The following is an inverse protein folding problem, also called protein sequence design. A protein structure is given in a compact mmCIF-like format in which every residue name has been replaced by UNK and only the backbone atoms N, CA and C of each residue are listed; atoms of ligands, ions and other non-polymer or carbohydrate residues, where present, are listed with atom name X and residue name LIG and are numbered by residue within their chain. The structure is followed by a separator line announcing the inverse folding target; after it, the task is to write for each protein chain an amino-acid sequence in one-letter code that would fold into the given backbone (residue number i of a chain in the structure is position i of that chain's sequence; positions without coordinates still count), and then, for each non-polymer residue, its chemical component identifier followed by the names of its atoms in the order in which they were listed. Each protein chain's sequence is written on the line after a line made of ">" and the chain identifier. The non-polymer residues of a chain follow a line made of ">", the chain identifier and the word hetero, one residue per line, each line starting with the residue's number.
data_IF_605155361392
#
_entry.id   IF_605155361392
#
_cell.length_a   1.000
_cell.length_b   1.000
_cell.length_c   1.000
_cell.angle_alpha   90.00
_cell.angle_beta   90.00
_cell.angle_gamma   90.00
#
_symmetry.space_group_name_H-M   'P 1'
#
loop_
_entity.id
_entity.type
_entity.pdbx_description
1 polymer ?
#
# COMPACT_ATOMS: atom_id res chain seq x y z
N UNK A 1 -21.89 16.32 5.10
CA UNK A 1 -20.71 15.56 5.88
C UNK A 1 -19.23 16.21 5.51
N UNK A 2 -18.37 17.12 6.22
CA UNK A 2 -17.75 17.52 5.44
C UNK A 2 -16.24 16.62 5.57
N UNK A 3 -15.91 16.91 4.16
CA UNK A 3 -14.91 15.95 3.59
C UNK A 3 -13.61 16.55 3.94
N UNK A 4 -13.81 17.18 5.20
CA UNK A 4 -12.03 18.01 5.14
C UNK A 4 -11.15 17.53 6.07
N UNK A 5 -11.75 16.28 7.00
CA UNK A 5 -10.37 15.32 7.80
C UNK A 5 -10.61 14.21 7.52
N UNK A 6 -10.46 13.73 6.30
CA UNK A 6 -9.53 12.69 6.17
C UNK A 6 -8.23 12.02 5.41
N UNK A 7 -7.81 11.27 5.84
CA UNK A 7 -6.70 11.03 5.84
C UNK A 7 -6.18 10.15 4.20
N UNK A 8 -7.15 9.93 3.83
CA UNK A 8 -7.63 8.59 2.96
C UNK A 8 -6.55 9.24 1.98
N UNK A 9 -5.80 8.60 0.82
CA UNK A 9 -4.81 9.01 -0.21
C UNK A 9 -3.87 10.12 0.26
N UNK A 10 -3.77 10.33 1.57
CA UNK A 10 -2.57 10.93 2.32
C UNK A 10 -1.28 10.02 2.52
N UNK A 11 0.13 10.24 2.75
CA UNK A 11 1.13 9.78 3.27
C UNK A 11 1.46 9.99 4.58
N UNK A 12 1.45 9.68 5.59
CA UNK A 12 2.00 9.48 6.57
C UNK A 12 3.54 9.20 7.01
N UNK A 13 4.16 10.11 7.75
CA UNK A 13 5.44 9.67 7.59
C UNK A 13 6.62 9.74 8.81
N UNK A 14 6.79 8.90 9.13
CA UNK A 14 7.57 8.85 10.84
C UNK A 14 8.00 9.82 11.25
N UNK A 15 7.39 10.38 12.26
CA UNK A 15 8.71 11.79 12.84
C UNK A 15 10.40 10.44 13.51
N UNK A 16 11.37 11.41 13.25
CA UNK A 16 12.45 10.49 14.15
C UNK A 16 12.24 11.03 15.60
N UNK A 17 12.10 9.63 16.50
CA UNK A 17 11.65 9.44 17.96
C UNK A 17 10.58 8.74 17.86
N UNK A 18 9.86 8.43 16.61
CA UNK A 18 8.65 7.35 17.05
C UNK A 18 8.89 6.30 18.18
N UNK A 19 8.00 6.06 18.95
CA UNK A 19 8.66 5.21 19.88
C UNK A 19 8.50 3.21 19.72
N UNK A 20 7.87 3.14 18.24
CA UNK A 20 7.75 2.69 17.88
C UNK A 20 8.87 1.81 16.58
N UNK A 21 9.64 0.86 16.94
CA UNK A 21 10.50 0.65 16.18
C UNK A 21 10.01 -0.08 14.49
N UNK A 22 9.18 -0.64 14.81
CA UNK A 22 8.12 -0.80 13.64
C UNK A 22 7.98 -0.21 12.13
N UNK A 23 7.77 1.02 12.49
CA UNK A 23 7.25 2.42 12.32
C UNK A 23 8.65 3.58 11.91
N UNK A 24 9.46 3.24 13.11
CA UNK A 24 10.33 3.73 12.59
C UNK A 24 10.84 4.11 11.02
N UNK A 25 11.25 5.62 10.54
CA UNK A 25 11.27 5.87 9.15
C UNK A 25 10.64 5.12 8.07
N UNK A 26 9.71 5.05 8.37
CA UNK A 26 8.31 4.04 7.71
C UNK A 26 7.71 5.53 7.02
N UNK A 27 7.72 5.42 5.67
CA UNK A 27 5.91 6.10 4.85
C UNK A 27 4.86 5.37 4.51
N UNK A 28 3.94 5.30 4.78
CA UNK A 28 2.50 4.80 4.81
C UNK A 28 2.12 5.96 4.18
N UNK A 29 1.22 5.01 3.07
CA UNK A 29 -0.21 5.42 2.52
C UNK A 29 -1.42 5.22 3.00
N UNK A 30 -1.85 5.73 2.84
CA UNK A 30 -3.71 5.76 3.91
C UNK A 30 -4.42 5.39 2.79
N UNK A 31 -5.00 3.97 2.47
CA UNK A 31 -5.84 3.56 2.01
C UNK A 31 -7.16 3.61 2.54
N UNK A 32 -7.48 3.60 3.00
CA UNK A 32 -8.98 4.28 4.18
C UNK A 32 -9.20 5.12 5.40
N UNK A 33 -9.33 5.80 5.70
CA UNK A 33 -9.47 6.43 6.94
C UNK A 33 -10.91 6.38 7.33
N UNK A 34 -11.74 6.42 8.82
CA UNK A 34 -12.54 6.36 9.02
C UNK A 34 -12.85 6.97 10.49
N UNK A 35 -14.04 7.14 10.90
CA UNK A 35 -14.17 7.38 12.40
C UNK A 35 -13.96 5.58 13.05
N UNK A 36 -14.36 4.51 12.05
CA UNK A 36 -13.88 3.34 12.86
C UNK A 36 -12.90 2.34 13.28
N UNK A 37 -11.26 3.81 12.16
CA UNK A 37 -10.40 2.92 11.68
C UNK A 37 -9.92 3.36 10.57
N UNK A 38 -8.39 3.01 10.53
CA UNK A 38 -7.80 3.44 9.39
C UNK A 38 -6.79 2.15 9.04
N UNK A 39 -6.45 2.42 7.72
CA UNK A 39 -5.91 1.02 6.86
C UNK A 39 -4.64 1.66 5.99
N UNK A 40 -3.51 1.27 6.21
CA UNK A 40 -2.76 1.99 5.17
C UNK A 40 -1.16 0.85 5.24
N UNK A 41 -0.59 1.32 3.95
CA UNK A 41 0.45 0.28 3.20
C UNK A 41 1.77 1.23 3.80
N UNK A 42 3.18 0.52 4.16
CA UNK A 42 4.49 0.98 4.42
C UNK A 42 4.73 0.63 2.99
N UNK A 43 4.95 1.81 2.02
CA UNK A 43 5.70 1.99 0.95
C UNK A 43 7.37 2.20 0.78
N UNK A 44 7.78 2.50 1.37
CA UNK A 44 9.26 2.65 1.38
C UNK A 44 10.34 1.55 2.13
N UNK A 45 9.60 0.53 3.04
CA UNK A 45 9.80 -0.42 3.21
C UNK A 45 10.01 -1.82 2.07
N UNK A 46 11.26 -1.77 1.41
CA UNK A 46 11.43 -2.89 0.54
C UNK A 46 11.99 -4.26 1.06
N UNK A 47 11.07 -5.17 0.52
CA UNK A 47 11.61 -6.86 1.17
C UNK A 47 12.41 -7.56 0.11
N UNK A 48 13.46 -6.85 0.30
CA UNK A 48 14.28 -7.87 -0.60
C UNK A 48 14.40 -9.54 -1.11
N UNK A 49 14.30 -9.91 0.32
CA UNK A 49 14.19 -11.45 0.16
C UNK A 49 13.04 -11.40 -0.36
N UNK A 50 12.15 -11.31 -0.71
CA UNK A 50 11.00 -11.34 -1.00
C UNK A 50 11.35 -10.87 -2.51
N UNK A 51 10.96 -11.79 -3.61
CA UNK A 51 10.75 -11.40 -5.22
C UNK A 51 9.08 -11.34 -5.34
N UNK A 52 8.85 -10.88 -6.62
CA UNK A 52 7.59 -10.89 -7.08
C UNK A 52 7.30 -12.05 -7.68
N UNK A 53 8.64 -12.88 -8.70
CA UNK A 53 8.39 -14.12 -9.37
C UNK A 53 8.45 -14.90 -8.33
N UNK A 54 9.08 -14.96 -7.33
CA UNK A 54 8.48 -16.18 -6.40
C UNK A 54 7.55 -16.59 -5.85
N UNK A 55 6.87 -15.27 -5.27
CA UNK A 55 5.76 -15.08 -5.30
C UNK A 55 4.44 -15.79 -6.02
N UNK A 56 4.38 -15.11 -7.23
CA UNK A 56 4.06 -15.75 -8.40
C UNK A 56 4.00 -17.23 -8.72
N UNK A 57 5.41 -17.81 -8.68
CA UNK A 57 5.60 -19.02 -8.59
C UNK A 57 4.99 -20.44 -7.63
N UNK A 58 5.00 -19.22 -5.89
CA UNK A 58 4.84 -20.48 -5.16
C UNK A 58 2.64 -20.15 -5.63
N UNK A 59 2.43 -19.23 -5.77
CA UNK A 59 0.90 -18.98 -5.83
C UNK A 59 0.69 -19.84 -7.33
N UNK A 60 1.70 -20.78 -8.44
CA UNK A 60 1.13 -21.26 -9.37
C UNK A 60 0.46 -21.00 -10.42
N UNK A 61 0.72 -19.18 -10.86
CA UNK A 61 0.46 -18.14 -11.54
C UNK A 61 1.27 -18.39 -12.97
N UNK A 62 0.57 -18.95 -13.81
CA UNK A 62 1.55 -18.74 -15.89
C UNK A 62 2.00 -17.39 -15.61
N UNK A 63 3.58 -17.40 -15.67
CA UNK A 63 3.87 -16.10 -16.03
C UNK A 63 4.51 -16.25 -17.66
N UNK A 64 3.31 -15.15 -18.41
CA UNK A 64 3.63 -14.89 -19.87
C UNK A 64 5.22 -14.24 -20.22
N UNK A 65 4.92 -12.93 -19.80
CA UNK A 65 6.09 -12.45 -20.23
C UNK A 65 6.45 -11.49 -19.04
N UNK A 66 7.23 -11.64 -18.24
CA UNK A 66 7.45 -9.99 -16.88
C UNK A 66 8.21 -9.08 -17.98
N UNK A 67 7.32 -8.28 -18.15
CA UNK A 67 8.24 -7.10 -18.76
C UNK A 67 8.61 -6.28 -17.63
N UNK A 68 8.11 -6.50 -16.63
CA UNK A 68 8.27 -5.77 -15.27
C UNK A 68 8.69 -6.18 -13.79
N UNK A 69 9.67 -5.93 -13.35
CA UNK A 69 10.05 -6.36 -11.70
C UNK A 69 8.99 -5.92 -10.97
N UNK A 70 8.25 -6.05 -10.44
CA UNK A 70 7.08 -5.44 -9.04
C UNK A 70 8.16 -5.57 -7.96
N UNK A 71 8.41 -4.34 -7.02
CA UNK A 71 9.05 -4.32 -5.77
C UNK A 71 7.88 -4.97 -5.16
N UNK A 72 8.44 -5.62 -4.72
CA UNK A 72 8.10 -6.10 -3.01
C UNK A 72 8.39 -5.62 -1.78
N UNK A 73 7.35 -5.05 -0.72
CA UNK A 73 7.52 -4.15 -0.05
C UNK A 73 6.68 -5.03 1.54
N UNK A 74 6.94 -4.61 2.35
CA UNK A 74 6.63 -4.79 3.57
C UNK A 74 5.32 -3.67 4.12
N UNK A 75 4.40 -4.15 3.91
CA UNK A 75 3.11 -3.10 4.46
C UNK A 75 2.39 -3.12 5.48
N UNK A 76 3.41 -3.70 6.25
CA UNK A 76 2.99 -3.91 7.78
C UNK A 76 2.47 -5.02 8.62
N UNK A 77 2.41 -4.71 10.04
CA UNK A 77 1.98 -5.93 10.36
C UNK A 77 1.57 -6.65 10.90
N UNK A 78 0.25 -6.82 10.04
CA UNK A 78 -0.96 -6.94 10.06
C UNK A 78 -1.07 -8.40 9.09
N UNK A 79 -1.74 -9.79 9.30
CA UNK A 79 -1.65 -9.95 7.92
C UNK A 79 -0.89 -10.12 6.57
N UNK A 80 0.38 -10.22 7.52
CA UNK A 80 2.04 -10.38 6.53
C UNK A 80 1.44 -11.60 5.18
N UNK A 81 0.87 -12.14 5.52
CA UNK A 81 0.93 -13.47 4.13
C UNK A 81 0.14 -13.28 3.53
N UNK A 82 -1.07 -11.88 3.37
CA UNK A 82 -2.03 -11.49 2.33
C UNK A 82 -1.49 -10.36 1.36
N UNK A 83 -0.80 -10.69 0.35
CA UNK A 83 -0.54 -9.39 -0.46
C UNK A 83 -1.82 -8.08 -0.57
N UNK A 84 -1.22 -6.84 -0.83
CA UNK A 84 -2.19 -5.90 -0.80
C UNK A 84 -1.16 -5.38 -2.10
N UNK A 85 -1.94 -5.06 -3.69
CA UNK A 85 -1.33 -4.48 -5.13
C UNK A 85 -1.68 -3.40 -4.52
N UNK A 86 -0.83 -2.01 -4.59
CA UNK A 86 -1.18 -0.54 -4.60
C UNK A 86 -0.69 -0.02 -6.28
N UNK A 87 -1.96 0.16 -7.07
CA UNK A 87 -1.81 0.51 -8.25
C UNK A 87 -2.13 2.04 -8.59
N UNK A 88 -1.59 2.59 -9.97
CA UNK A 88 -2.37 3.52 -11.01
C UNK A 88 -3.67 3.14 -10.96
N UNK A 89 -4.60 3.53 -10.76
CA UNK A 89 -6.20 3.83 -11.19
C UNK A 89 -6.66 3.83 -12.55
N UNK A 90 -5.28 3.54 -13.53
CA UNK A 90 -5.62 3.17 -14.90
C UNK A 90 -6.15 1.76 -14.71
N UNK A 91 -6.14 1.12 -13.64
CA UNK A 91 -6.61 -0.68 -14.08
C UNK A 91 -7.22 -0.82 -12.90
N UNK A 92 -8.47 -1.18 -13.17
CA UNK A 92 -9.26 -1.91 -12.28
C UNK A 92 -9.83 -3.51 -12.65
N UNK A 93 -9.44 -3.83 -11.12
CA UNK A 93 -9.82 -5.51 -11.52
C UNK A 93 -11.22 -5.07 -11.42
N UNK A 94 -12.50 -6.01 -12.09
CA UNK A 94 -13.41 -6.53 -12.01
C UNK A 94 -14.15 -7.37 -10.25
N UNK A 95 -13.05 -7.51 -9.52
CA UNK A 95 -13.09 -8.79 -8.49
C UNK A 95 -13.04 -8.57 -7.22
N UNK A 96 -12.53 -6.98 -7.18
CA UNK A 96 -12.51 -6.46 -5.58
C UNK A 96 -11.08 -5.12 -5.65
N UNK A 97 -11.64 -3.62 -6.55
CA UNK A 97 -10.43 -2.72 -6.81
C UNK A 97 -11.21 -1.86 -5.45
N UNK A 98 -10.33 -1.43 -4.30
CA UNK A 98 -10.63 -0.56 -3.24
C UNK A 98 -10.38 1.16 -4.47
N UNK A 99 -11.34 2.06 -4.69
CA UNK A 99 -10.54 2.89 -5.29
C UNK A 99 -10.17 3.98 -4.16
N UNK A 100 -8.91 4.65 -4.17
CA UNK A 100 -8.43 5.41 -2.87
C UNK A 100 -8.96 6.71 -3.12
N UNK A 101 -8.56 6.83 -4.38
CA UNK A 101 -8.57 8.66 -5.05
C UNK A 101 -8.81 8.10 -6.72
N UNK A 102 -8.63 9.57 -7.09
CA UNK A 102 -8.99 9.39 -9.05
C UNK A 102 -7.14 9.07 -9.41
N UNK A 103 -6.12 9.16 -8.76
CA UNK A 103 -4.90 8.51 -8.86
C UNK A 103 -4.50 7.08 -8.41
N UNK A 104 -5.23 6.46 -7.24
CA UNK A 104 -4.72 5.63 -6.33
C UNK A 104 -5.63 4.39 -6.53
N UNK A 105 -5.77 3.42 -6.95
CA UNK A 105 -6.27 2.24 -6.44
C UNK A 105 -5.58 0.83 -5.64
N UNK A 106 -6.55 0.31 -4.74
CA UNK A 106 -5.77 -0.87 -4.06
C UNK A 106 -6.45 -1.76 -4.49
N UNK A 107 -6.08 -3.32 -4.87
CA UNK A 107 -6.77 -4.52 -4.78
C UNK A 107 -6.27 -5.37 -4.22
N UNK A 108 -6.68 -6.20 -3.99
CA UNK A 108 -6.50 -7.44 -2.09
C UNK A 108 -6.69 -8.99 -3.18
N UNK A 109 -6.81 -8.91 -4.66
CA UNK A 109 -6.88 -10.27 -4.99
C UNK A 109 -5.61 -10.81 -5.88
N UNK A 110 -5.87 -12.10 -6.18
CA UNK A 110 -4.56 -12.72 -7.06
C UNK A 110 -4.74 -12.38 -8.50
N UNK A 111 -6.24 -11.58 -8.76
CA UNK A 111 -6.39 -11.71 -10.14
C UNK A 111 -5.15 -10.80 -11.16
N UNK A 112 -4.98 -9.25 -10.35
CA UNK A 112 -4.35 -8.21 -10.56
C UNK A 112 -2.51 -8.85 -10.27
N UNK A 113 -2.36 -9.69 -9.57
CA UNK A 113 -1.19 -10.40 -9.67
C UNK A 113 -0.76 -11.18 -11.22
N UNK A 114 -2.12 -11.91 -11.60
CA UNK A 114 -2.04 -12.73 -12.82
C UNK A 114 -1.68 -11.68 -14.08
N UNK A 115 -2.66 -10.29 -13.74
CA UNK A 115 -2.91 -9.16 -14.97
C UNK A 115 -1.22 -8.78 -14.42
N UNK A 116 -0.83 -8.26 -13.63
CA UNK A 116 0.92 -8.11 -14.05
C UNK A 116 1.68 -8.85 -14.37
N UNK A 117 1.09 -10.40 -13.82
CA UNK A 117 2.69 -11.62 -14.63
C UNK A 117 2.21 -11.36 -16.27
N UNK A 118 0.97 -11.29 -16.55
CA UNK A 118 0.87 -11.53 -17.98
C UNK A 118 0.77 -10.29 -18.99
N UNK A 119 0.81 -9.21 -18.13
CA UNK A 119 1.38 -8.22 -19.27
C UNK A 119 -0.01 -7.40 -19.22
N UNK A 120 -0.88 -7.15 -18.72
CA UNK A 120 -2.07 -6.86 -18.64
C UNK A 120 -2.63 -5.77 -17.01
N UNK A 121 -1.45 -5.62 -16.33
CA UNK A 121 -1.45 -5.14 -15.15
C UNK A 121 -1.58 -3.39 -15.65
N UNK A 122 -1.76 -2.94 -14.65
CA UNK A 122 -1.50 -1.63 -14.25
C UNK A 122 0.01 -0.72 -15.04
N UNK A 123 -0.45 0.45 -15.07
CA UNK A 123 0.99 1.44 -15.42
C UNK A 123 1.71 1.93 -14.28
N UNK A 124 1.21 1.61 -13.14
CA UNK A 124 2.81 1.12 -12.24
C UNK A 124 1.93 0.61 -10.79
N UNK A 125 2.66 -0.45 -10.28
CA UNK A 125 1.88 -1.33 -9.37
C UNK A 125 3.45 -1.09 -8.13
N UNK A 126 3.02 -1.60 -6.86
CA UNK A 126 3.73 -1.75 -5.33
C UNK A 126 2.92 -2.33 -4.93
N UNK A 127 4.02 -4.12 -4.56
CA UNK A 127 3.17 -5.45 -3.88
C UNK A 127 3.90 -4.93 -2.50
N UNK A 128 2.71 -4.86 -1.92
CA UNK A 128 2.92 -4.70 -0.06
C UNK A 128 1.88 -6.06 0.91
N UNK A 129 3.16 -6.52 1.19
CA UNK A 129 2.81 -7.83 1.76
C UNK A 129 2.00 -7.32 3.68
N UNK A 130 0.97 -7.48 3.97
CA UNK A 130 0.62 -7.16 4.59
C UNK A 130 0.46 -5.49 5.07
N UNK A 131 -0.91 -5.38 6.03
CA UNK A 131 -1.02 -3.60 6.10
C UNK A 131 -0.76 -3.67 7.61
N UNK A 132 -0.86 -1.90 7.65
CA UNK A 132 -0.64 -1.21 8.93
C UNK A 132 -2.55 -0.83 8.88
N UNK A 133 -2.28 -1.35 10.68
CA UNK A 133 -3.90 -1.22 10.49
C UNK A 133 -4.00 0.15 11.99
N UNK A 134 -5.41 1.13 12.26
CA UNK A 134 -4.93 1.63 13.20
C UNK A 134 -6.77 1.01 13.66
N UNK A 135 -6.98 1.48 15.07
CA UNK A 135 -8.20 1.32 15.46
C UNK A 135 -8.62 2.77 15.66
N UNK A 136 -10.16 2.97 16.23
CA UNK A 136 -10.91 4.41 16.05
C UNK A 136 -10.05 5.17 17.04
N UNK A 137 -9.95 6.29 16.71
CA UNK A 137 -9.13 7.79 17.31
C UNK A 137 -7.84 7.00 17.32
N UNK A 138 -7.17 6.32 17.28
CA UNK A 138 -5.75 5.83 17.44
C UNK A 138 -4.95 7.00 17.00
N UNK A 139 -4.49 6.85 15.21
CA UNK A 139 -4.32 7.50 14.23
C UNK A 139 -4.04 9.20 14.87
N UNK A 140 -5.41 9.57 14.93
CA UNK A 140 -5.51 10.86 15.59
C UNK A 140 -4.48 11.31 17.02
N UNK A 141 -4.31 10.48 17.56
CA UNK A 141 -3.96 10.37 19.15
C UNK A 141 -2.12 10.45 18.64
N UNK A 142 -2.09 9.35 17.48
CA UNK A 142 -0.68 9.73 17.28
C UNK A 142 -0.19 10.75 16.66
N UNK A 143 -0.92 11.21 15.41
CA UNK A 143 -0.45 12.11 14.60
C UNK A 143 -0.63 13.54 16.24
N UNK A 144 -1.13 13.44 17.18
CA UNK A 144 -1.77 14.89 18.01
C UNK A 144 -0.23 15.05 19.18
N UNK A 145 0.51 13.47 18.92
CA UNK A 145 1.76 13.14 19.94
C UNK A 145 2.85 13.49 19.08
N UNK A 146 2.98 14.20 17.91
CA UNK A 146 3.59 14.54 17.05
C UNK A 146 4.58 12.68 16.47
N UNK A 147 4.33 12.12 16.56
CA UNK A 147 4.05 10.64 16.17
C UNK A 147 4.60 10.64 13.81
N UNK A 148 3.36 11.34 13.51
CA UNK A 148 3.24 11.14 12.03
C UNK A 148 3.21 12.76 11.55
N UNK A 149 4.17 12.98 10.68
CA UNK A 149 3.80 14.39 9.51
C UNK A 149 2.70 13.23 8.75
N UNK A 150 2.12 14.08 8.03
CA UNK A 150 0.86 13.99 7.01
C UNK A 150 1.20 14.76 5.86
N UNK A 151 0.92 14.57 4.66
CA UNK A 151 1.80 14.97 3.40
C UNK A 151 0.61 14.60 2.58
N UNK A 152 0.12 15.14 1.24
CA UNK A 152 -0.50 14.72 -0.46
C UNK A 152 0.79 13.33 -0.82
N UNK A 153 -0.30 12.44 -1.16
CA UNK A 153 0.89 11.63 -2.23
C UNK A 153 0.69 11.75 -3.50
N UNK A 154 1.43 11.99 -4.00
CA UNK A 154 2.60 12.09 -5.24
C UNK A 154 2.37 10.88 -5.78
N UNK A 155 2.03 10.32 -6.95
CA UNK A 155 2.59 8.36 -7.67
C UNK A 155 4.00 8.39 -7.96
N UNK A 156 4.64 9.44 -7.99
CA UNK A 156 5.87 9.83 -8.04
C UNK A 156 6.81 9.49 -6.90
N UNK A 157 6.31 10.23 -5.22
CA UNK A 157 6.44 9.01 -4.63
C UNK A 157 6.12 7.70 -4.20
N UNK A 158 5.08 7.54 -4.45
CA UNK A 158 4.44 5.99 -3.82
C UNK A 158 5.45 5.08 -5.10
N UNK A 159 4.97 5.48 -6.47
CA UNK A 159 5.71 4.74 -7.61
C UNK A 159 7.17 4.89 -7.95
N UNK A 160 7.50 5.76 -8.04
CA UNK A 160 8.71 6.61 -8.30
C UNK A 160 10.15 6.14 -7.68
N UNK A 161 11.36 6.14 -8.16
CA UNK A 161 12.18 5.17 -8.15
C UNK A 161 13.82 6.31 -8.06
#
# INVERSE_FOLDING_TARGET
>A
MDATDSLEGKLLIAMPGMGDPRFEHSVIFMCAHSAEGALGLIINKPAPELKFASLIEQLGIEVGKPERDIRVHFGGPVENGRGFVLHSNDYLSEASTLRVTDAFGMTATLDVLEDIACGDGPASALLALGYSGWGPGQLEAEIMQNGWLTCDAAPDIVFGS
#
